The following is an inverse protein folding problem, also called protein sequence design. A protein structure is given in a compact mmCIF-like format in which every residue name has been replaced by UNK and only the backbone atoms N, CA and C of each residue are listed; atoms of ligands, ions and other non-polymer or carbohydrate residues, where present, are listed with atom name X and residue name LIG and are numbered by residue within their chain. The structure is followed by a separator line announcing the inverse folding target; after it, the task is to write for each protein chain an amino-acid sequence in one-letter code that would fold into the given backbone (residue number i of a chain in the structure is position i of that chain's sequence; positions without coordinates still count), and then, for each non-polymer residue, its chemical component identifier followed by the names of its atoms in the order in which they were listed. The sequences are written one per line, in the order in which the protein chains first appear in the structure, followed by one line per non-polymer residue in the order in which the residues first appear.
data_IF_489001813314
#
_entry.id   IF_489001813314
#
_cell.length_a   1.000
_cell.length_b   1.000
_cell.length_c   1.000
_cell.angle_alpha   90.00
_cell.angle_beta   90.00
_cell.angle_gamma   90.00
#
_symmetry.space_group_name_H-M   'P 1'
#
loop_
_entity.id
_entity.type
_entity.pdbx_description
1 polymer ?
#
# COMPACT_ATOMS: atom_id res chain seq x y z
N UNK A 1 24.73 -2.25 -6.90
CA UNK A 1 24.17 -1.77 -5.68
C UNK A 1 22.79 -2.79 -5.51
N UNK A 2 22.01 -3.28 -4.77
CA UNK A 2 21.16 -3.75 -4.30
C UNK A 2 19.66 -3.25 -5.22
N UNK A 3 19.03 -4.12 -6.29
CA UNK A 3 17.96 -3.26 -6.81
C UNK A 3 16.91 -3.26 -5.76
N UNK A 4 15.94 -2.55 -5.59
CA UNK A 4 14.77 -2.45 -4.99
C UNK A 4 13.26 -2.35 -6.27
N UNK A 5 12.39 -2.29 -5.97
CA UNK A 5 11.08 -2.75 -7.05
C UNK A 5 9.77 -2.29 -6.44
N UNK A 6 9.22 -1.37 -6.61
CA UNK A 6 8.13 -1.10 -6.23
C UNK A 6 6.49 -1.40 -6.98
N UNK A 7 5.72 -1.83 -6.16
CA UNK A 7 4.73 -2.73 -6.91
C UNK A 7 3.24 -2.00 -6.72
N UNK A 8 2.90 -1.31 -7.09
CA UNK A 8 2.19 0.41 -7.06
C UNK A 8 0.52 -0.87 -7.97
N UNK A 9 -0.22 -1.02 -6.61
CA UNK A 9 -1.57 -1.66 -6.81
C UNK A 9 -2.70 -0.65 -7.44
N UNK A 10 -3.21 -0.66 -8.70
CA UNK A 10 -3.88 0.57 -9.34
C UNK A 10 -5.13 -0.78 -9.63
N UNK A 11 -5.77 -1.79 -9.77
CA UNK A 11 -6.35 -2.87 -10.51
C UNK A 11 -7.39 -3.08 -9.91
N UNK A 12 -7.73 -2.44 -8.82
CA UNK A 12 -9.06 -2.14 -7.83
C UNK A 12 -10.41 -2.00 -8.53
N UNK A 13 -11.28 -2.40 -8.48
CA UNK A 13 -12.75 -2.57 -9.59
C UNK A 13 -13.67 -1.07 -8.76
N UNK A 14 -13.29 -0.66 -7.57
CA UNK A 14 -14.05 0.48 -7.09
C UNK A 14 -15.00 0.13 -6.20
N UNK A 15 -15.66 -0.84 -6.25
CA UNK A 15 -16.98 -1.39 -5.56
C UNK A 15 -17.76 -0.30 -4.53
N UNK A 16 -16.84 0.07 -3.80
CA UNK A 16 -17.60 1.02 -2.36
C UNK A 16 -17.69 2.64 -2.98
N UNK A 17 -17.18 2.66 -4.44
CA UNK A 17 -17.44 4.22 -4.82
C UNK A 17 -19.22 4.30 -5.16
N UNK A 18 -19.71 3.18 -5.14
CA UNK A 18 -21.19 3.75 -5.17
C UNK A 18 -21.56 4.06 -6.68
N UNK A 19 -20.63 3.84 -7.97
CA UNK A 19 -20.90 4.36 -9.10
C UNK A 19 -20.66 5.66 -9.32
N UNK A 20 -20.65 6.77 -7.87
CA UNK A 20 -20.23 8.06 -8.22
C UNK A 20 -18.67 8.45 -8.21
N UNK A 21 -17.96 7.38 -8.44
CA UNK A 21 -16.36 7.19 -8.98
C UNK A 21 -16.09 6.05 -10.20
N UNK A 22 -16.49 5.91 -11.43
CA UNK A 22 -16.03 4.98 -11.88
C UNK A 22 -14.73 3.94 -12.14
N UNK A 23 -13.47 4.97 -11.55
CA UNK A 23 -12.01 4.55 -11.14
C UNK A 23 -11.71 5.78 -10.05
N UNK A 24 -11.59 4.75 -9.15
CA UNK A 24 -10.83 5.79 -7.59
C UNK A 24 -9.19 5.96 -7.86
N UNK A 25 -9.05 5.35 -8.87
CA UNK A 25 -6.96 5.54 -8.78
C UNK A 25 -7.03 6.72 -9.93
N UNK A 26 -8.06 6.88 -10.90
CA UNK A 26 -7.84 8.06 -11.81
C UNK A 26 -8.55 9.43 -11.93
N UNK A 27 -9.46 8.88 -10.82
CA UNK A 27 -10.31 10.23 -9.79
C UNK A 27 -9.50 11.42 -9.58
N UNK A 28 -9.34 12.36 -9.87
CA UNK A 28 -8.97 14.07 -9.62
C UNK A 28 -9.16 13.91 -8.16
N UNK A 29 -7.44 14.51 -7.69
CA UNK A 29 -7.29 14.90 -6.34
C UNK A 29 -6.32 16.06 -6.30
N UNK A 30 -6.46 16.98 -5.99
CA UNK A 30 -5.99 18.37 -6.36
C UNK A 30 -5.37 17.98 -7.84
N UNK A 31 -6.00 18.37 -8.89
CA UNK A 31 -6.06 18.69 -9.72
C UNK A 31 -4.85 17.37 -10.71
N UNK A 32 -4.46 16.16 -10.13
CA UNK A 32 -3.78 15.30 -10.61
C UNK A 32 -4.74 13.67 -10.17
N UNK A 33 -4.81 12.53 -10.98
CA UNK A 33 -4.58 11.61 -10.64
C UNK A 33 -4.36 10.99 -9.42
N UNK A 34 -5.18 10.48 -8.54
CA UNK A 34 -4.82 9.90 -7.17
C UNK A 34 -3.75 8.77 -7.45
N UNK A 35 -3.41 8.08 -8.49
CA UNK A 35 -2.68 7.22 -8.74
C UNK A 35 -1.51 7.98 -8.99
N UNK A 36 -1.65 9.41 -9.92
CA UNK A 36 -0.30 10.42 -9.61
C UNK A 36 0.72 10.34 -8.74
N UNK A 37 -0.43 10.70 -7.18
CA UNK A 37 0.40 11.38 -6.00
C UNK A 37 1.18 10.35 -5.44
N UNK A 38 0.63 8.55 -5.63
CA UNK A 38 1.88 7.58 -4.84
C UNK A 38 2.97 7.52 -5.88
N UNK A 39 2.75 7.18 -7.20
CA UNK A 39 3.61 7.52 -8.45
C UNK A 39 4.72 8.30 -8.33
N UNK A 40 4.56 9.59 -7.78
CA UNK A 40 5.23 10.97 -7.83
C UNK A 40 6.20 10.70 -6.48
N UNK A 41 6.04 10.74 -5.92
CA UNK A 41 6.29 10.23 -4.66
C UNK A 41 7.30 9.03 -4.27
N UNK A 42 7.08 7.92 -4.54
CA UNK A 42 7.57 6.94 -5.06
C UNK A 42 9.02 6.94 -5.93
N UNK A 43 9.18 8.10 -7.09
CA UNK A 43 9.69 8.28 -7.89
C UNK A 43 10.83 9.19 -7.03
N UNK A 44 10.42 10.12 -6.69
CA UNK A 44 10.90 11.28 -5.40
C UNK A 44 11.67 10.86 -4.49
N UNK A 45 11.73 9.30 -3.83
CA UNK A 45 12.31 8.97 -2.62
C UNK A 45 13.21 8.66 -3.27
N UNK A 46 13.76 8.26 -4.35
CA UNK A 46 15.38 7.77 -4.72
C UNK A 46 15.53 6.04 -3.97
N UNK A 47 14.41 6.03 -3.65
CA UNK A 47 15.10 4.08 -3.05
C UNK A 47 14.57 3.19 -4.15
N UNK A 48 13.91 3.63 -4.87
CA UNK A 48 13.03 2.76 -6.15
C UNK A 48 14.15 2.86 -7.40
N UNK A 49 14.21 1.63 -8.20
CA UNK A 49 14.96 1.34 -9.02
C UNK A 49 13.97 0.89 -10.20
N UNK A 50 13.25 0.28 -9.96
CA UNK A 50 12.02 -0.27 -10.76
C UNK A 50 10.46 -0.40 -10.70
N UNK A 51 9.72 0.26 -11.07
CA UNK A 51 8.13 0.37 -10.63
C UNK A 51 7.46 -0.91 -11.67
N UNK A 52 6.76 -1.74 -11.26
CA UNK A 52 4.81 -2.56 -11.45
C UNK A 52 4.41 -1.72 -11.33
N UNK A 53 3.27 -1.56 -11.97
CA UNK A 53 1.77 -1.31 -12.12
C UNK A 53 1.09 -2.11 -12.46
N UNK A 54 0.26 -3.11 -11.54
CA UNK A 54 -1.36 -3.58 -11.99
C UNK A 54 -2.16 -2.71 -12.02
N UNK A 55 -2.93 -3.16 -13.50
CA UNK A 55 -4.07 -2.47 -13.70
C UNK A 55 -5.00 -3.22 -14.04
N UNK A 56 -6.30 -3.23 -14.22
CA UNK A 56 -7.13 -3.83 -14.67
C UNK A 56 -7.84 -4.27 -15.75
N UNK A 57 -7.65 -2.70 -16.71
CA UNK A 57 -8.15 -3.26 -18.08
C UNK A 57 -6.90 -2.10 -19.12
N UNK A 58 -7.19 -2.26 -20.06
CA UNK A 58 -6.30 -1.82 -21.27
C UNK A 58 -6.42 -0.18 -21.22
N UNK A 59 -8.02 -0.04 -20.80
CA UNK A 59 -8.34 1.71 -21.35
C UNK A 59 -7.44 2.02 -20.11
N UNK A 60 -7.34 1.73 -18.92
CA UNK A 60 -7.18 2.15 -17.30
C UNK A 60 -5.53 2.18 -17.30
N UNK A 61 -4.92 1.08 -18.40
CA UNK A 61 -3.37 0.73 -18.32
C UNK A 61 -2.84 2.45 -18.93
N UNK A 62 -3.16 2.78 -20.63
CA UNK A 62 -3.36 3.71 -21.09
C UNK A 62 -3.26 5.15 -20.06
N UNK A 63 -4.57 5.26 -19.25
CA UNK A 63 -4.23 6.42 -18.82
C UNK A 63 -3.14 6.51 -17.44
N UNK A 64 -3.12 4.90 -17.13
CA UNK A 64 -1.99 4.94 -15.83
C UNK A 64 -0.74 5.66 -16.39
N UNK A 65 -0.56 5.32 -17.96
CA UNK A 65 0.87 5.15 -18.22
C UNK A 65 1.37 6.34 -18.34
N UNK A 66 0.39 7.66 -18.70
CA UNK A 66 0.74 8.84 -18.52
C UNK A 66 1.20 9.53 -17.28
N UNK A 67 1.25 8.60 -16.18
CA UNK A 67 1.70 9.70 -14.88
C UNK A 67 2.79 8.12 -14.07
N UNK A 68 2.61 7.18 -15.09
CA UNK A 68 4.17 6.16 -14.30
C UNK A 68 5.11 6.47 -14.17
N UNK A 69 5.61 6.52 -13.48
CA UNK A 69 7.57 6.77 -13.73
C UNK A 69 7.94 5.89 -14.68
N UNK A 70 9.23 6.09 -15.17
CA UNK A 70 10.31 5.45 -16.33
C UNK A 70 11.21 4.75 -15.62
N UNK A 71 11.51 3.48 -15.76
CA UNK A 71 11.07 2.16 -16.78
C UNK A 71 10.11 1.78 -15.14
N UNK A 72 8.74 1.29 -16.09
CA UNK A 72 7.46 0.86 -15.47
C UNK A 72 7.14 -0.51 -16.15
N UNK A 73 6.93 -1.46 -15.43
CA UNK A 73 6.13 -2.26 -16.07
C UNK A 73 4.71 -2.54 -15.86
N UNK A 74 4.15 -2.88 -16.67
CA UNK A 74 2.38 -3.06 -16.50
C UNK A 74 2.22 -4.14 -16.33
N UNK A 75 1.38 -4.79 -15.56
CA UNK A 75 0.62 -6.33 -15.20
C UNK A 75 -0.71 -6.44 -15.22
N UNK A 76 -1.53 -7.39 -15.87
CA UNK A 76 -2.70 -7.48 -15.48
C UNK A 76 -2.90 -7.75 -13.68
N UNK A 77 -3.87 -6.84 -13.27
CA UNK A 77 -4.04 -7.31 -12.02
C UNK A 77 -5.70 -8.40 -11.75
N UNK A 78 -5.09 -9.42 -10.58
CA UNK A 78 -6.27 -10.17 -10.62
C UNK A 78 -7.45 -10.42 -9.99
N UNK A 79 -8.39 -11.21 -9.88
CA UNK A 79 -9.97 -10.94 -9.29
C UNK A 79 -9.62 -10.08 -7.88
N UNK A 80 -8.76 -10.47 -6.99
CA UNK A 80 -8.88 -9.88 -5.95
C UNK A 80 -7.11 -9.24 -5.58
N UNK A 81 -6.91 -8.15 -4.47
CA UNK A 81 -5.56 -7.97 -4.69
C UNK A 81 -4.42 -8.95 -3.92
N UNK A 82 -4.72 -9.85 -3.61
CA UNK A 82 -3.45 -11.47 -3.53
C UNK A 82 -3.13 -11.71 -4.73
N UNK A 83 -4.35 -12.13 -5.67
CA UNK A 83 -3.69 -12.30 -7.33
C UNK A 83 -3.02 -11.17 -7.66
N UNK A 84 -3.25 -10.11 -7.97
CA UNK A 84 -2.53 -8.71 -8.40
C UNK A 84 -1.35 -8.75 -7.98
N UNK A 85 -1.08 -8.76 -6.55
CA UNK A 85 0.11 -9.06 -6.06
C UNK A 85 1.25 -10.27 -6.27
N UNK A 86 0.25 -11.42 -6.47
CA UNK A 86 1.20 -12.56 -6.82
C UNK A 86 1.53 -12.63 -8.43
N UNK A 87 0.93 -11.69 -9.29
CA UNK A 87 0.92 -11.28 -10.77
C UNK A 87 2.15 -10.49 -10.88
N UNK A 88 2.20 -9.37 -9.85
CA UNK A 88 3.64 -8.38 -10.23
C UNK A 88 4.71 -9.35 -9.83
N UNK A 89 4.79 -9.73 -8.58
CA UNK A 89 5.95 -10.87 -7.66
C UNK A 89 6.43 -11.31 -8.94
N UNK A 90 5.56 -12.60 -9.67
CA UNK A 90 6.29 -13.73 -10.85
C UNK A 90 7.09 -12.35 -12.09
N UNK A 91 6.77 -11.17 -12.32
CA UNK A 91 7.22 -10.12 -13.33
C UNK A 91 8.36 -9.56 -12.82
N UNK A 92 8.78 -10.04 -11.50
CA UNK A 92 10.35 -8.97 -10.64
C UNK A 92 11.75 -9.06 -11.37
N UNK A 93 11.83 -8.52 -12.04
CA UNK A 93 13.71 -8.48 -12.85
C UNK A 93 14.33 -9.54 -11.72
N UNK A 94 14.87 -10.78 -11.78
CA UNK A 94 15.97 -11.17 -10.67
C UNK A 94 17.05 -10.96 -10.02
N UNK A 95 17.12 -9.83 -10.80
CA UNK A 95 17.94 -8.34 -9.48
C UNK A 95 17.88 -7.88 -8.79
N UNK A 96 16.27 -8.04 -8.33
CA UNK A 96 15.40 -7.22 -7.39
C UNK A 96 15.60 -8.33 -6.25
N UNK A 97 16.24 -7.18 -5.01
CA UNK A 97 16.42 -7.77 -3.52
C UNK A 97 15.25 -7.02 -2.90
N UNK A 98 15.08 -5.97 -3.18
CA UNK A 98 13.64 -5.56 -2.44
C UNK A 98 12.21 -5.14 -3.04
N UNK A 99 11.79 -5.24 -2.42
CA UNK A 99 10.34 -4.79 -2.67
C UNK A 99 9.37 -4.19 -1.95
N UNK A 100 8.96 -2.67 -2.49
CA UNK A 100 7.51 -2.55 -1.72
C UNK A 100 6.41 -2.19 -2.46
N UNK A 101 5.00 -2.94 -1.51
CA UNK A 101 3.71 -3.27 -2.09
C UNK A 101 2.99 -1.82 -1.54
N UNK A 102 2.17 -1.26 -2.45
CA UNK A 102 1.42 0.07 -1.87
C UNK A 102 0.30 -0.29 -2.96
N UNK A 103 -0.90 0.35 -1.98
CA UNK A 103 -1.85 0.24 -2.48
C UNK A 103 -2.10 1.93 -2.80
N UNK A 104 -2.14 2.35 -3.98
CA UNK A 104 -2.36 3.15 -5.02
C UNK A 104 -3.81 4.59 -4.26
N UNK A 105 -4.74 3.51 -3.54
CA UNK A 105 -5.47 4.73 -2.67
C UNK A 105 -4.97 4.93 -1.70
N UNK A 106 -3.92 5.22 -2.01
CA UNK A 106 -3.28 5.83 -0.39
C UNK A 106 -2.42 6.96 -0.84
N UNK A 107 -2.65 8.45 -1.07
CA UNK A 107 -2.27 9.07 -2.18
C UNK A 107 -1.26 10.11 -1.36
N UNK A 108 -1.37 9.34 0.00
CA UNK A 108 -0.36 10.93 1.11
C UNK A 108 0.97 10.33 1.54
N UNK A 109 1.37 9.03 1.33
CA UNK A 109 2.67 8.15 1.56
C UNK A 109 3.90 9.30 1.54
N UNK A 110 4.70 9.09 2.21
CA UNK A 110 5.66 10.38 2.12
C UNK A 110 7.10 9.62 1.74
N UNK A 111 8.04 10.37 1.25
CA UNK A 111 8.95 10.27 0.49
C UNK A 111 10.14 9.99 1.64
N UNK A 112 9.97 10.28 3.08
CA UNK A 112 10.94 10.31 4.09
C UNK A 112 10.40 8.35 4.77
N UNK A 113 8.97 8.24 4.71
CA UNK A 113 8.95 7.20 5.27
C UNK A 113 9.19 6.24 3.98
N UNK A 114 9.58 5.94 2.66
CA UNK A 114 9.94 5.10 1.66
C UNK A 114 11.47 4.93 2.02
N UNK A 115 12.03 6.35 2.74
CA UNK A 115 13.47 6.16 2.40
C UNK A 115 14.17 5.34 4.23
N UNK A 116 12.92 5.64 5.23
CA UNK A 116 12.67 4.79 6.24
C UNK A 116 12.52 3.59 6.10
N UNK A 117 11.47 2.74 5.69
CA UNK A 117 11.06 1.82 5.06
C UNK A 117 12.58 0.50 4.58
N UNK A 118 12.86 1.37 3.55
CA UNK A 118 13.95 1.13 2.64
C UNK A 118 15.21 0.65 3.65
N UNK A 119 15.35 1.31 4.50
CA UNK A 119 16.56 1.09 5.52
C UNK A 119 16.28 -0.03 6.73
N UNK A 120 15.01 -0.28 7.01
CA UNK A 120 14.57 -1.10 8.16
C UNK A 120 14.69 -2.73 7.55
N UNK A 121 14.53 -3.02 6.23
CA UNK A 121 14.07 -3.82 5.61
C UNK A 121 15.12 -4.24 4.93
N UNK A 122 16.64 -3.66 4.88
CA UNK A 122 17.64 -4.04 4.93
C UNK A 122 18.25 -4.91 6.02
N UNK A 123 17.45 -4.19 7.35
CA UNK A 123 18.27 -5.78 8.36
C UNK A 123 17.11 -6.42 8.93
N UNK A 124 15.83 -6.11 8.53
CA UNK A 124 14.49 -7.31 8.96
C UNK A 124 13.90 -8.16 8.62
N UNK A 125 14.08 -7.69 6.88
CA UNK A 125 13.64 -9.03 5.62
C UNK A 125 11.82 -8.16 5.29
N UNK A 126 11.33 -7.29 6.76
CA UNK A 126 10.10 -7.31 6.47
C UNK A 126 10.11 -5.86 7.53
N UNK A 127 9.14 -5.21 6.47
CA UNK A 127 9.07 -4.15 7.50
C UNK A 127 7.79 -3.41 7.15
N UNK A 128 6.82 -2.55 7.79
CA UNK A 128 5.38 -2.29 7.31
C UNK A 128 5.05 -1.00 8.12
N UNK A 129 5.04 0.06 7.28
CA UNK A 129 4.23 1.13 7.89
C UNK A 129 2.64 0.92 8.34
N UNK A 130 2.70 1.27 9.74
CA UNK A 130 1.24 1.07 10.54
C UNK A 130 1.04 2.68 11.55
N UNK A 131 0.33 2.81 11.85
CA UNK A 131 -0.12 4.11 13.19
C UNK A 131 -1.29 3.34 14.49
N UNK A 132 -0.99 3.93 15.47
CA UNK A 132 -1.60 3.27 16.67
C UNK A 132 -3.26 3.86 16.35
N UNK A 133 -3.88 2.84 16.92
CA UNK A 133 -5.03 2.59 17.22
C UNK A 133 -5.54 3.73 18.53
N UNK A 134 -6.35 4.85 17.75
CA UNK A 134 -6.80 5.82 19.13
C UNK A 134 -8.15 5.70 19.74
N UNK A 135 -9.04 5.24 19.18
CA UNK A 135 -10.42 4.62 19.26
C UNK A 135 -10.38 3.60 20.21
N UNK A 136 -11.64 3.10 21.16
CA UNK A 136 -11.84 2.43 21.90
C UNK A 136 -12.19 0.71 20.86
N UNK A 137 -11.55 -0.13 20.74
CA UNK A 137 -11.81 -1.28 20.41
C UNK A 137 -12.18 -2.42 20.96
N UNK A 138 -13.79 -3.07 20.27
CA UNK A 138 -14.37 -4.12 20.66
C UNK A 138 -14.17 -5.62 19.84
N UNK A 139 -14.25 -6.57 20.20
CA UNK A 139 -14.42 -7.88 19.76
C UNK A 139 -15.71 -8.25 19.98
N UNK A 140 -16.71 -8.72 18.67
CA UNK A 140 -17.47 -8.63 18.65
C UNK A 140 -17.98 -10.24 18.61
N UNK A 141 -18.38 -11.20 19.84
CA UNK A 141 -18.17 -12.63 19.90
C UNK A 141 -19.29 -13.11 19.82
N UNK A 142 -20.15 -12.98 19.37
CA UNK A 142 -21.44 -13.53 18.92
C UNK A 142 -22.36 -13.29 19.67
N UNK A 143 -23.90 -13.69 19.61
CA UNK A 143 -24.98 -13.28 20.95
C UNK A 143 -24.51 -11.93 21.76
N UNK A 144 -24.14 -10.87 20.95
CA UNK A 144 -24.47 -9.62 21.60
C UNK A 144 -23.53 -9.20 22.25
N UNK A 145 -22.46 -10.01 22.26
CA UNK A 145 -21.06 -10.27 23.62
C UNK A 145 -19.80 -9.23 23.15
N UNK A 146 -19.43 -8.45 23.91
CA UNK A 146 -18.15 -7.29 23.74
C UNK A 146 -17.36 -7.75 24.46
N UNK A 147 -15.95 -7.44 23.78
CA UNK A 147 -14.83 -7.69 24.27
C UNK A 147 -14.10 -6.52 24.33
N UNK A 148 -13.81 -5.70 25.23
CA UNK A 148 -12.59 -4.62 24.88
C UNK A 148 -10.91 -5.35 24.56
N UNK A 149 -10.62 -5.11 23.83
CA UNK A 149 -8.87 -5.31 23.04
C UNK A 149 -8.50 -4.41 23.90
N UNK A 150 -7.43 -4.66 24.25
CA UNK A 150 -6.24 -3.23 24.64
C UNK A 150 -5.50 -3.24 23.78
N UNK A 151 -5.91 -1.56 23.09
CA UNK A 151 -5.29 -0.72 22.07
C UNK A 151 -4.04 -0.49 22.13
N UNK A 152 -3.21 -0.88 23.25
CA UNK A 152 -1.71 -0.25 23.49
C UNK A 152 -1.35 -1.65 22.33
N UNK A 153 -1.31 -2.74 22.34
CA UNK A 153 -0.96 -3.64 21.15
C UNK A 153 -1.62 -3.72 19.88
N UNK A 154 -2.68 -2.87 19.61
CA UNK A 154 -3.02 -3.00 18.01
C UNK A 154 -2.77 -1.90 17.34
N UNK A 155 -2.19 -2.21 16.18
CA UNK A 155 -2.42 -1.61 14.84
C UNK A 155 -2.50 -1.40 13.94
N UNK A 156 -3.14 0.05 13.46
CA UNK A 156 -3.75 -0.43 11.92
C UNK A 156 -2.60 -0.41 10.70
N UNK A 157 -2.88 -1.29 10.19
CA UNK A 157 -1.72 -1.45 9.26
C UNK A 157 -1.99 -0.86 7.69
N UNK A 158 -1.03 0.16 7.51
CA UNK A 158 -1.30 0.47 6.21
C UNK A 158 -0.60 -0.06 4.80
N UNK A 159 0.01 1.04 4.47
CA UNK A 159 0.71 0.29 3.17
C UNK A 159 1.75 1.73 2.37
N UNK A 160 3.30 1.68 2.42
CA UNK A 160 3.88 0.50 1.81
C UNK A 160 3.92 -0.38 2.79
N UNK A 161 4.00 -2.16 2.05
CA UNK A 161 4.87 -2.64 3.30
C UNK A 161 5.96 -3.40 2.59
N UNK A 162 6.97 -3.79 3.26
CA UNK A 162 8.28 -4.23 2.65
C UNK A 162 8.68 -5.06 2.73
N UNK A 163 9.38 -6.00 1.61
CA UNK A 163 9.92 -7.53 2.38
C UNK A 163 11.21 -7.23 1.44
N UNK A 164 12.29 -8.60 2.15
CA UNK A 164 12.99 -8.50 0.61
C UNK A 164 12.35 -10.24 0.21
N UNK A 165 12.65 -9.75 -1.61
CA UNK A 165 12.42 -10.48 -2.56
C UNK A 165 12.23 -12.07 -2.14
N UNK A 166 13.34 -12.42 -1.72
CA UNK A 166 13.45 -13.87 -1.60
C UNK A 166 12.18 -14.55 -0.47
N UNK A 167 11.82 -13.53 0.67
CA UNK A 167 11.07 -13.97 1.85
C UNK A 167 9.49 -13.65 0.90
N UNK A 168 9.30 -12.47 0.42
CA UNK A 168 7.94 -12.23 0.27
C UNK A 168 7.24 -13.37 -0.82
N UNK A 169 8.23 -13.64 -2.01
CA UNK A 169 8.46 -14.70 -2.81
C UNK A 169 7.96 -16.02 -2.10
N UNK A 170 8.95 -16.56 -1.13
CA UNK A 170 8.34 -17.74 -0.66
C UNK A 170 6.86 -17.39 0.76
N UNK A 171 6.86 -16.43 1.08
CA UNK A 171 5.14 -16.32 1.53
C UNK A 171 4.06 -16.51 0.83
N UNK A 172 4.11 -16.00 -0.45
CA UNK A 172 3.12 -15.89 -1.38
C UNK A 172 3.16 -17.38 -1.63
N UNK A 173 3.97 -18.22 -2.16
CA UNK A 173 4.13 -19.30 -2.80
C UNK A 173 3.22 -20.62 -1.57
N UNK A 174 3.70 -20.15 -0.25
CA UNK A 174 2.99 -20.83 0.70
C UNK A 174 1.53 -20.84 0.75
N UNK A 175 1.26 -19.01 0.71
CA UNK A 175 -0.52 -18.71 0.56
C UNK A 175 -1.12 -19.78 -0.59
N UNK A 176 0.01 -19.85 -1.21
CA UNK A 176 -1.13 -20.94 -2.96
C UNK A 176 -0.89 -22.09 -2.83
N UNK A 177 -0.21 -22.60 -2.36
CA UNK A 177 0.32 -24.43 -2.04
C UNK A 177 -0.86 -24.33 -0.80
N UNK A 178 -1.14 -23.74 0.07
CA UNK A 178 -2.22 -23.93 0.88
C UNK A 178 -3.74 -23.33 0.75
N UNK A 179 -3.82 -22.36 -0.38
CA UNK A 179 -4.79 -22.08 -0.62
C UNK A 179 -5.54 -20.83 0.48
N UNK A 180 -4.57 -20.28 1.60
CA UNK A 180 -5.04 -18.95 1.79
C UNK A 180 -5.89 -18.24 1.53
N UNK A 181 -6.51 -17.46 2.03
CA UNK A 181 -7.04 -16.26 2.15
C UNK A 181 -6.32 -15.11 3.28
N UNK A 182 -5.70 -14.40 2.85
CA UNK A 182 -4.60 -13.11 3.43
C UNK A 182 -5.56 -11.73 3.42
N UNK A 183 -5.22 -10.78 4.34
CA UNK A 183 -5.72 -9.45 4.37
C UNK A 183 -4.98 -8.55 3.99
N UNK A 184 -3.60 -8.70 4.00
CA UNK A 184 -2.15 -7.78 3.99
C UNK A 184 -0.91 -8.88 3.22
N UNK A 185 0.11 -8.26 2.81
CA UNK A 185 1.12 -8.85 2.80
C UNK A 185 1.72 -9.30 3.75
N UNK A 186 1.97 -8.54 4.88
CA UNK A 186 2.21 -9.19 5.88
C UNK A 186 2.23 -10.19 6.77
N UNK A 187 0.77 -10.91 6.55
CA UNK A 187 -0.27 -11.69 7.04
C UNK A 187 0.14 -13.10 6.49
N UNK A 188 0.99 -12.49 4.95
CA UNK A 188 1.48 -13.97 4.09
C UNK A 188 3.27 -14.39 5.11
N UNK A 189 4.15 -13.19 5.84
CA UNK A 189 5.59 -13.14 5.89
C UNK A 189 4.88 -14.16 7.57
N UNK A 190 3.61 -13.85 8.22
CA UNK A 190 3.78 -14.24 9.24
C UNK A 190 3.03 -15.91 9.53
N UNK A 191 2.66 -16.36 8.25
CA UNK A 191 2.28 -17.52 8.18
C UNK A 191 3.73 -18.59 7.99
N UNK A 192 4.73 -17.66 7.53
CA UNK A 192 6.03 -18.54 8.09
C UNK A 192 7.12 -18.44 9.02
N UNK A 193 6.11 -17.79 10.27
CA UNK A 193 6.57 -16.96 11.22
C UNK A 193 7.65 -16.43 11.48
N UNK A 194 7.99 -15.81 10.80
CA UNK A 194 8.88 -14.67 9.85
C UNK A 194 8.65 -13.61 10.78
N UNK A 195 9.70 -12.63 12.08
CA UNK A 195 8.85 -11.04 11.93
C UNK A 195 8.79 -10.26 11.52
N UNK A 196 7.83 -9.19 11.27
CA UNK A 196 7.96 -8.30 10.59
C UNK A 196 7.89 -7.25 11.38
N UNK A 197 8.86 -6.35 11.36
CA UNK A 197 9.02 -4.76 11.55
C UNK A 197 8.16 -3.63 11.85
N UNK A 198 7.85 -2.67 12.24
CA UNK A 198 6.73 -1.85 12.59
C UNK A 198 7.50 -0.54 12.16
N UNK A 199 7.40 -0.14 11.24
CA UNK A 199 7.38 2.01 11.15
C UNK A 199 6.01 2.96 11.55
N UNK A 200 6.49 3.20 12.74
CA UNK A 200 4.86 4.01 13.13
C UNK A 200 4.98 4.96 12.04
N UNK A 201 3.73 5.36 11.53
CA UNK A 201 3.54 6.79 10.87
C UNK A 201 2.41 7.82 12.09
N UNK A 202 3.25 8.64 12.06
CA UNK A 202 2.87 9.87 12.90
C UNK A 202 1.67 10.44 11.51
N UNK A 203 1.64 10.43 10.83
CA UNK A 203 0.82 11.12 9.66
C UNK A 203 -0.35 10.53 9.25
N UNK A 204 -1.62 11.17 8.98
CA UNK A 204 -2.86 10.71 7.77
C UNK A 204 -2.28 9.78 6.81
N UNK A 205 -2.41 8.97 6.87
CA UNK A 205 -2.60 8.40 5.40
C UNK A 205 -3.73 7.68 4.74
N UNK A 206 -5.00 7.80 4.95
CA UNK A 206 -6.18 7.05 4.63
C UNK A 206 -6.26 6.77 2.77
N UNK A 207 -6.90 5.72 3.24
CA UNK A 207 -6.90 4.72 2.61
C UNK A 207 -8.37 5.32 1.29
N UNK A 208 -8.45 5.69 -0.03
CA UNK A 208 -9.83 6.21 -0.70
C UNK A 208 -10.18 4.74 -0.84
N UNK A 209 -11.76 4.81 -0.19
CA UNK A 209 -12.31 3.32 -0.01
C UNK A 209 -13.73 4.02 -0.64
N UNK A 210 -14.10 5.54 -0.23
CA UNK A 210 -15.84 5.85 -0.18
C UNK A 210 -15.48 7.35 -1.14
N UNK A 211 -16.35 7.36 -1.78
CA UNK A 211 -16.74 8.77 -1.91
C UNK A 211 -16.22 10.07 -0.68
N UNK A 212 -16.80 9.54 0.45
CA UNK A 212 -16.40 10.76 1.36
C UNK A 212 -14.73 11.25 1.58
N UNK A 213 -14.36 9.56 1.44
CA UNK A 213 -12.72 10.07 1.79
C UNK A 213 -11.67 10.75 0.60
N UNK A 214 -12.24 10.85 -0.86
CA UNK A 214 -11.64 11.67 -1.34
C UNK A 214 -11.84 13.37 -1.07
N UNK A 215 -12.79 14.03 -0.52
CA UNK A 215 -12.87 15.15 0.12
C UNK A 215 -12.09 15.16 1.46
N UNK A 216 -11.59 14.18 2.09
CA UNK A 216 -10.90 14.38 3.41
C UNK A 216 -9.30 14.52 2.70
N UNK A 217 -8.97 13.72 1.60
CA UNK A 217 -7.77 13.68 1.09
C UNK A 217 -7.51 15.26 0.47
N UNK A 218 -8.10 15.57 -0.12
CA UNK A 218 -7.76 17.13 -0.22
C UNK A 218 -7.82 18.07 0.38
N UNK A 219 -8.56 18.04 1.47
CA UNK A 219 -8.89 18.84 2.79
C UNK A 219 -6.67 18.46 3.83
N UNK A 220 -6.54 16.72 3.17
CA UNK A 220 -5.38 17.07 4.06
C UNK A 220 -3.97 17.90 3.04
N UNK A 221 -4.08 17.51 1.95
CA UNK A 221 -3.12 17.87 0.75
C UNK A 221 -2.82 19.45 0.56
N UNK A 222 -4.42 19.97 0.95
CA UNK A 222 -4.36 21.79 1.02
C UNK A 222 -3.50 21.75 2.47
N UNK A 223 -3.66 21.57 3.56
CA UNK A 223 -2.87 21.47 4.48
C UNK A 223 -1.34 20.89 4.88
N UNK A 224 -0.91 20.28 3.86
CA UNK A 224 0.56 19.85 3.78
C UNK A 224 0.96 20.95 2.80
N UNK A 225 0.24 21.44 2.06
CA UNK A 225 0.56 22.97 1.09
C UNK A 225 1.18 24.18 1.89
N UNK A 226 0.09 24.43 2.46
CA UNK A 226 0.02 25.34 3.59
C UNK A 226 1.04 25.14 4.82
N UNK A 227 2.24 25.57 5.25
CA UNK A 227 3.21 25.69 6.14
C UNK A 227 2.64 25.83 7.38
N UNK A 228 1.21 25.14 8.04
CA UNK A 228 0.69 25.57 8.87
C UNK A 228 1.06 23.89 10.03
N UNK A 229 1.70 23.87 10.57
CA UNK A 229 1.69 22.67 11.61
C UNK A 229 0.50 21.88 12.11
N UNK A 230 0.01 21.23 12.59
CA UNK A 230 -0.90 20.16 13.11
C UNK A 230 -0.90 20.57 14.54
N UNK A 231 -2.14 21.24 15.04
CA UNK A 231 -1.85 21.31 16.64
C UNK A 231 -1.54 19.67 16.93
N UNK A 232 -0.23 19.90 17.85
CA UNK A 232 0.40 18.90 18.96
C UNK A 232 -0.69 18.70 19.89
N UNK A 233 -1.29 17.67 19.73
CA UNK A 233 -2.51 16.93 21.06
C UNK A 233 -1.45 16.66 22.36
#
# INVERSE_FOLDING_TARGET
MSRTAAILLAAGRSRRMDGAIADKILAPLAGKPVFAHSASTFCRSGVVDTFIVTYRDQRQMVELSAYAPTPTLFVPGGHERLDSVAAALAELPDDVVYVFIHDCARPLVRAEQLVALHKIVRREDAVVLAHRLTDTIKEHRGEGRLCTLDRKHLWAMETPQVFSRKLICRAYAAVAERNLAITDDAAAVELLKHPVALLENPHPNPKLTTPADLAYLEFLLTRTNSKVPFPSF
#
